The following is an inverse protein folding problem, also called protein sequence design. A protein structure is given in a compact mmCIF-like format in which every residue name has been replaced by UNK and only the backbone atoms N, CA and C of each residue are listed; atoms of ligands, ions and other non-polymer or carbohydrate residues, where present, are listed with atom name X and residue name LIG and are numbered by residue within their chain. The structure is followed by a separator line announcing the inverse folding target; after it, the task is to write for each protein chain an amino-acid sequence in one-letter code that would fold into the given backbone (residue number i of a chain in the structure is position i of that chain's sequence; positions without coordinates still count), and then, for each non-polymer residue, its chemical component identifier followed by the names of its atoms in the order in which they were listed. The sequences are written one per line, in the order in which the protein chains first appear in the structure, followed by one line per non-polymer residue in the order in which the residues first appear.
data_IF_187563759719
#
_entry.id   IF_187563759719
#
_cell.length_a   1.000
_cell.length_b   1.000
_cell.length_c   1.000
_cell.angle_alpha   90.00
_cell.angle_beta   90.00
_cell.angle_gamma   90.00
#
_symmetry.space_group_name_H-M   'P 1'
#
loop_
_entity.id
_entity.type
_entity.pdbx_description
1 polymer ?
#
# COMPACT_ATOMS: atom_id res chain seq x y z
N UNK A 1 17.52 -2.82 15.87
CA UNK A 1 17.12 -1.29 16.76
C UNK A 1 17.46 -0.58 15.96
N UNK A 2 18.75 0.16 16.09
CA UNK A 2 19.06 0.81 15.10
C UNK A 2 18.57 1.85 13.49
N UNK A 3 18.23 0.61 12.64
CA UNK A 3 17.49 0.52 11.64
C UNK A 3 15.99 0.95 12.10
N UNK A 4 15.46 0.60 12.83
CA UNK A 4 13.83 0.38 13.34
C UNK A 4 13.74 2.04 13.89
N UNK A 5 14.89 2.12 15.02
CA UNK A 5 14.61 3.59 15.81
C UNK A 5 14.70 4.83 14.31
N UNK A 6 15.93 4.60 13.49
CA UNK A 6 15.74 5.60 12.94
C UNK A 6 14.55 5.89 11.39
N UNK A 7 14.07 4.75 11.18
CA UNK A 7 12.67 4.45 10.51
C UNK A 7 11.64 4.96 11.02
N UNK A 8 11.62 5.02 12.07
CA UNK A 8 10.61 5.16 12.98
C UNK A 8 10.64 6.87 13.23
N UNK A 9 11.78 7.42 13.57
CA UNK A 9 12.23 9.02 13.31
C UNK A 9 11.95 9.81 12.58
N UNK A 10 12.32 9.18 11.07
CA UNK A 10 12.14 9.76 9.76
C UNK A 10 10.87 9.78 9.78
N UNK A 11 10.07 8.70 9.58
CA UNK A 11 8.70 8.37 9.40
C UNK A 11 7.66 9.42 9.41
N UNK A 12 7.99 9.51 10.79
CA UNK A 12 7.13 10.72 12.17
C UNK A 12 7.66 11.86 11.40
N UNK A 13 8.66 12.04 11.48
CA UNK A 13 9.09 13.56 11.29
C UNK A 13 8.76 13.81 9.57
N UNK A 14 8.54 13.36 8.36
CA UNK A 14 8.34 13.39 7.25
C UNK A 14 6.59 13.75 7.16
N UNK A 15 6.32 12.69 7.98
CA UNK A 15 4.70 12.70 7.82
C UNK A 15 4.24 13.85 8.78
N UNK A 16 4.62 14.31 9.82
CA UNK A 16 4.26 15.53 10.17
C UNK A 16 4.82 17.12 9.47
N UNK A 17 5.86 17.11 8.59
CA UNK A 17 6.19 18.09 7.80
C UNK A 17 4.97 17.88 6.89
N UNK A 18 4.89 16.78 5.67
CA UNK A 18 4.29 16.84 4.99
C UNK A 18 2.79 17.10 5.06
N UNK A 19 1.67 16.25 5.99
CA UNK A 19 0.35 16.38 6.17
C UNK A 19 0.48 17.05 6.89
N UNK A 20 0.85 17.35 8.01
CA UNK A 20 0.47 19.03 8.75
C UNK A 20 0.76 20.00 7.75
N UNK A 21 2.00 20.01 6.87
CA UNK A 21 1.90 21.05 5.58
C UNK A 21 1.08 20.72 4.83
N UNK A 22 0.36 20.00 4.10
CA UNK A 22 -0.74 20.34 3.76
C UNK A 22 -2.03 20.22 4.16
N UNK A 23 -2.09 20.77 5.49
CA UNK A 23 -3.26 21.43 6.38
C UNK A 23 -3.72 23.24 6.44
N UNK A 24 -2.50 23.64 5.31
CA UNK A 24 -2.41 25.22 5.04
C UNK A 24 -3.39 25.26 3.81
N UNK A 25 -4.05 24.01 3.39
CA UNK A 25 -5.13 24.22 2.39
C UNK A 25 -4.24 24.69 0.74
N UNK A 26 -2.99 23.79 0.51
CA UNK A 26 -2.17 24.00 -0.40
C UNK A 26 -2.30 22.79 -1.46
N UNK A 27 -2.96 22.11 -0.83
CA UNK A 27 -3.11 20.61 -1.72
C UNK A 27 -3.95 20.99 -3.02
N UNK A 28 -3.43 20.53 -4.21
CA UNK A 28 -4.45 20.35 -5.46
C UNK A 28 -6.00 19.06 -5.04
N UNK A 29 -7.10 19.53 -5.08
CA UNK A 29 -8.45 18.43 -5.34
C UNK A 29 -7.28 17.17 -5.87
N UNK A 30 -7.11 17.49 -7.48
CA UNK A 30 -6.61 16.37 -8.34
C UNK A 30 -5.28 15.97 -7.63
N UNK A 31 -4.96 16.07 -7.21
CA UNK A 31 -3.85 15.20 -6.19
C UNK A 31 -4.00 14.62 -5.28
N UNK A 32 -5.39 13.94 -4.78
CA UNK A 32 -5.95 13.66 -3.67
C UNK A 32 -6.06 12.00 -4.14
N UNK A 33 -4.91 11.26 -4.22
CA UNK A 33 -4.79 10.18 -4.62
C UNK A 33 -4.38 9.24 -3.57
N UNK A 34 -4.57 8.02 -3.90
CA UNK A 34 -4.31 6.31 -2.81
C UNK A 34 -2.54 6.67 -2.42
N UNK A 35 -2.02 7.55 -3.09
CA UNK A 35 -0.64 7.96 -2.57
C UNK A 35 -0.39 9.04 -1.64
N UNK A 36 -1.49 9.51 -0.84
CA UNK A 36 -1.45 10.04 0.71
C UNK A 36 -1.53 8.96 1.70
N UNK A 37 -1.98 7.39 1.43
CA UNK A 37 -1.86 6.22 2.47
C UNK A 37 -0.53 6.71 2.60
N UNK A 38 0.44 6.60 1.68
CA UNK A 38 2.37 5.87 1.91
C UNK A 38 2.41 7.04 3.51
N UNK A 39 2.36 8.46 3.72
CA UNK A 39 2.90 8.86 4.68
C UNK A 39 2.77 8.34 6.44
N UNK A 40 1.08 8.50 6.14
CA UNK A 40 0.20 8.10 8.02
C UNK A 40 -0.29 7.03 8.17
N UNK A 41 -0.81 6.36 7.10
CA UNK A 41 -1.36 4.87 6.95
C UNK A 41 0.11 4.00 6.75
N UNK A 42 0.78 3.77 5.90
CA UNK A 42 1.39 2.30 5.47
C UNK A 42 2.66 2.47 6.32
N UNK A 43 3.05 4.00 6.71
CA UNK A 43 4.13 3.78 7.62
C UNK A 43 4.23 3.72 9.31
N UNK A 44 2.89 3.88 9.25
CA UNK A 44 2.70 3.59 11.31
C UNK A 44 2.16 2.18 10.65
N UNK A 45 1.59 1.44 9.90
CA UNK A 45 1.50 -0.12 10.00
C UNK A 45 2.63 -0.98 10.20
N UNK A 46 3.43 -0.28 9.05
CA UNK A 46 4.82 -1.26 9.52
C UNK A 46 5.57 -0.53 10.75
N UNK A 47 5.45 0.21 11.30
CA UNK A 47 6.32 0.74 12.80
C UNK A 47 5.22 -0.46 13.68
N UNK A 48 4.04 -0.15 13.55
CA UNK A 48 3.47 -1.18 14.14
C UNK A 48 3.46 -2.75 14.28
N UNK A 49 3.98 -3.23 13.10
CA UNK A 49 4.23 -4.71 12.83
C UNK A 49 5.84 -4.77 13.21
N UNK A 50 6.39 -4.02 13.10
CA UNK A 50 8.40 -3.65 13.12
C UNK A 50 7.96 -3.92 15.04
N UNK A 51 7.21 -2.84 15.71
CA UNK A 51 6.84 -3.11 17.34
C UNK A 51 6.40 -4.45 17.76
N UNK A 52 5.71 -5.21 17.02
CA UNK A 52 5.09 -6.67 17.10
C UNK A 52 6.66 -7.52 17.14
N UNK A 53 6.83 -7.36 16.08
CA UNK A 53 8.35 -8.49 15.56
C UNK A 53 9.13 -7.93 17.11
N UNK A 54 9.25 -6.89 17.65
CA UNK A 54 10.81 -6.93 18.69
C UNK A 54 9.64 -6.72 20.16
N UNK A 55 8.74 -6.93 20.20
CA UNK A 55 7.89 -7.37 21.59
C UNK A 55 7.66 -6.14 21.71
N UNK A 56 7.57 -5.25 21.27
CA UNK A 56 7.19 -3.75 21.77
C UNK A 56 5.47 -3.64 21.74
N UNK A 57 4.45 -4.33 21.72
CA UNK A 57 2.90 -4.56 21.50
C UNK A 57 2.33 -3.22 21.73
N UNK A 58 2.46 -2.83 22.89
CA UNK A 58 1.91 -1.02 23.13
C UNK A 58 1.91 -0.10 22.08
N UNK A 59 3.58 -0.16 22.00
CA UNK A 59 4.00 1.27 20.76
C UNK A 59 3.59 0.94 19.43
N UNK A 60 3.23 -0.42 19.63
CA UNK A 60 2.67 -1.39 18.17
C UNK A 60 1.41 -1.02 18.26
N UNK A 61 0.42 -0.42 19.11
CA UNK A 61 -0.56 -0.32 19.11
C UNK A 61 -1.25 0.82 18.99
N UNK A 62 -0.22 2.07 19.29
CA UNK A 62 0.07 3.30 19.18
C UNK A 62 -0.07 3.55 17.92
N UNK A 63 1.05 2.74 16.75
CA UNK A 63 1.09 3.04 15.80
C UNK A 63 0.24 2.57 15.39
N UNK A 64 -0.56 1.60 15.33
CA UNK A 64 -1.74 0.74 14.79
C UNK A 64 -2.72 2.22 14.53
N UNK A 65 -3.22 2.37 15.88
CA UNK A 65 -4.40 3.46 16.49
C UNK A 65 -4.05 4.15 14.99
N UNK A 66 -2.64 5.28 15.10
CA UNK A 66 -2.67 6.14 14.12
C UNK A 66 -2.79 6.10 12.69
N UNK A 67 -2.08 4.40 11.92
CA UNK A 67 -2.69 4.45 10.69
C UNK A 67 -4.30 4.06 10.31
N UNK A 68 -4.77 3.92 11.48
CA UNK A 68 -6.10 3.28 11.46
C UNK A 68 -7.10 4.83 11.51
N UNK A 69 -6.57 5.32 12.34
CA UNK A 69 -7.71 6.71 12.30
C UNK A 69 -7.14 7.67 11.01
N UNK A 70 -5.77 7.60 10.37
CA UNK A 70 -5.60 8.12 9.19
C UNK A 70 -5.82 7.67 7.92
N UNK A 71 -6.43 6.36 7.75
CA UNK A 71 -6.61 5.55 6.65
C UNK A 71 -8.28 5.91 7.25
N UNK A 72 -9.32 6.05 7.91
CA UNK A 72 -10.08 6.08 8.12
C UNK A 72 -10.84 7.46 7.74
N UNK A 73 -10.01 8.55 7.98
CA UNK A 73 -9.78 10.03 7.90
C UNK A 73 -9.79 10.23 5.97
N UNK A 74 -9.05 9.32 5.78
CA UNK A 74 -8.18 9.61 4.18
C UNK A 74 -9.05 9.17 3.16
N UNK A 75 -9.51 7.46 3.60
CA UNK A 75 -9.99 6.83 2.65
C UNK A 75 -11.93 7.67 2.00
N UNK A 76 -12.73 8.47 2.56
CA UNK A 76 -13.90 9.05 2.13
C UNK A 76 -13.14 9.88 1.08
N UNK A 77 -12.37 10.74 1.04
CA UNK A 77 -12.50 12.01 0.31
C UNK A 77 -11.51 11.25 -0.50
N UNK A 78 -10.07 10.33 -0.98
CA UNK A 78 -9.63 10.01 -1.72
C UNK A 78 -11.21 8.92 -3.10
N UNK A 79 -12.14 8.20 -2.18
CA UNK A 79 -12.77 7.31 -2.93
C UNK A 79 -13.66 8.73 -3.50
N UNK A 80 -14.09 9.93 -2.92
CA UNK A 80 -15.00 11.07 -3.76
C UNK A 80 -14.11 11.13 -4.70
N UNK A 81 -12.73 11.65 -5.20
CA UNK A 81 -12.15 12.27 -5.78
C UNK A 81 -12.10 11.27 -7.08
N UNK A 82 -11.80 10.06 -6.61
CA UNK A 82 -12.13 8.89 -7.83
C UNK A 82 -13.61 8.39 -8.63
N UNK A 83 -14.59 9.01 -7.78
CA UNK A 83 -15.61 8.85 -8.11
C UNK A 83 -16.08 10.14 -9.01
N UNK A 84 -15.48 11.36 -8.33
CA UNK A 84 -16.75 12.75 -9.05
C UNK A 84 -15.27 13.93 -9.79
N UNK A 85 -14.11 13.82 -9.32
CA UNK A 85 -13.23 14.61 -10.18
C UNK A 85 -12.56 14.28 -11.41
N UNK A 86 -13.31 13.67 -12.13
CA UNK A 86 -12.52 13.21 -13.72
C UNK A 86 -11.34 11.88 -13.84
N UNK A 87 -11.70 11.30 -14.57
CA UNK A 87 -10.20 9.98 -14.44
C UNK A 87 -9.08 10.62 -14.30
N UNK A 88 -8.02 9.76 -13.62
CA UNK A 88 -6.86 9.80 -13.33
C UNK A 88 -6.12 9.83 -15.27
N UNK A 89 -4.73 10.67 -15.29
CA UNK A 89 -4.28 10.65 -16.36
C UNK A 89 -3.74 9.13 -16.49
N UNK A 90 -3.29 8.47 -17.37
CA UNK A 90 -3.32 6.70 -17.93
C UNK A 90 -2.08 6.63 -17.06
N UNK A 91 -1.17 7.41 -16.74
CA UNK A 91 0.35 6.90 -15.85
C UNK A 91 0.06 6.92 -14.95
N UNK A 92 -0.91 7.34 -13.96
CA UNK A 92 -1.20 7.55 -12.67
C UNK A 92 -2.36 6.30 -12.49
N UNK A 93 -2.98 5.84 -13.28
CA UNK A 93 -4.25 4.86 -13.12
C UNK A 93 -3.50 3.73 -12.20
N UNK A 94 -2.32 3.40 -12.47
CA UNK A 94 -2.16 1.74 -11.87
C UNK A 94 -1.42 2.14 -10.27
N UNK A 95 -1.20 3.67 -9.84
CA UNK A 95 -1.06 4.11 -8.92
C UNK A 95 -2.41 3.72 -7.70
N UNK A 96 -3.23 3.59 -7.91
CA UNK A 96 -4.60 3.04 -7.79
C UNK A 96 -4.55 1.76 -7.54
N UNK A 97 -3.35 1.08 -7.48
CA UNK A 97 -3.35 -0.27 -6.58
C UNK A 97 -2.36 0.01 -5.40
N UNK A 98 -1.85 1.19 -4.96
CA UNK A 98 -2.03 1.33 -3.16
C UNK A 98 -3.28 1.33 -2.80
N UNK A 99 -4.50 1.67 -3.17
CA UNK A 99 -6.11 1.56 -2.61
C UNK A 99 -6.41 0.01 -2.06
N UNK A 100 -5.48 -0.95 -2.79
CA UNK A 100 -5.40 -2.33 -2.15
C UNK A 100 -4.90 -2.42 -0.72
N UNK A 101 -3.75 -1.84 -0.59
CA UNK A 101 -2.86 -2.03 0.75
C UNK A 101 -3.53 -2.19 1.94
N UNK A 102 -4.41 -0.67 2.62
CA UNK A 102 -4.77 -0.01 4.14
C UNK A 102 -5.04 -1.22 4.87
N UNK A 103 -6.40 -2.32 4.16
CA UNK A 103 -7.43 -2.58 5.22
C UNK A 103 -6.42 -3.98 5.41
N UNK A 104 -5.59 -4.60 4.50
CA UNK A 104 -4.38 -5.97 4.43
C UNK A 104 -3.59 -5.49 5.14
N UNK A 105 -3.01 -4.71 5.41
CA UNK A 105 -1.74 -3.83 5.87
C UNK A 105 -2.11 -3.80 7.81
N UNK A 106 -3.28 -3.26 7.79
CA UNK A 106 -4.06 -3.19 9.02
C UNK A 106 -3.72 -4.32 9.57
N UNK A 107 -4.60 -5.33 8.93
CA UNK A 107 -4.87 -6.60 9.58
C UNK A 107 -3.97 -7.36 9.84
N UNK A 108 -2.28 -7.26 8.75
CA UNK A 108 -1.17 -7.54 9.01
C UNK A 108 -0.63 -6.97 10.46
N UNK A 109 -0.19 -5.92 11.03
CA UNK A 109 -0.07 -5.19 11.88
C UNK A 109 -0.75 -5.35 13.06
N UNK A 110 -2.03 -5.59 13.05
CA UNK A 110 -2.94 -6.00 14.02
C UNK A 110 -2.56 -7.50 14.74
N UNK A 111 -2.21 -8.38 13.78
CA UNK A 111 -2.09 -9.95 13.71
C UNK A 111 -0.59 -9.95 14.66
N UNK A 112 0.52 -8.75 14.11
CA UNK A 112 1.68 -8.57 14.82
C UNK A 112 1.67 -8.38 16.05
N UNK A 113 0.76 -7.74 16.38
CA UNK A 113 0.99 -7.14 17.95
C UNK A 113 -0.49 -7.43 18.68
N UNK A 114 -1.60 -8.33 18.22
CA UNK A 114 -2.46 -8.88 19.61
C UNK A 114 -2.03 -10.69 19.86
N UNK A 115 -0.72 -11.01 19.08
CA UNK A 115 -0.64 -12.27 19.61
C UNK A 115 -0.41 -13.35 18.25
N UNK A 116 -0.96 -12.68 17.19
CA UNK A 116 -1.52 -13.26 15.56
C UNK A 116 -2.50 -14.06 15.55
N UNK A 117 -3.77 -13.28 16.56
CA UNK A 117 -4.86 -13.95 16.53
C UNK A 117 -5.77 -13.79 15.80
N UNK A 118 -6.18 -14.78 14.83
CA UNK A 118 -7.35 -14.66 13.87
C UNK A 118 -8.77 -14.14 14.62
N UNK A 119 -8.45 -12.84 15.05
CA UNK A 119 -10.43 -12.62 15.61
C UNK A 119 -11.09 -11.94 14.61
N UNK A 120 -11.87 -11.61 15.80
CA UNK A 120 -13.20 -10.58 14.34
C UNK A 120 -12.71 -9.49 13.51
N UNK A 121 -11.77 -8.28 15.00
CA UNK A 121 -11.05 -7.42 13.74
C UNK A 121 -10.22 -8.05 12.57
N UNK A 122 -9.80 -9.23 13.12
CA UNK A 122 -8.86 -9.38 11.71
C UNK A 122 -9.40 -10.01 10.49
N UNK A 123 -10.26 -10.47 10.61
CA UNK A 123 -11.57 -10.79 9.46
C UNK A 123 -12.43 -10.28 9.31
N UNK A 124 -12.53 -8.97 9.72
CA UNK A 124 -13.12 -7.72 9.25
C UNK A 124 -12.05 -7.25 8.11
N UNK A 125 -10.92 -6.79 8.82
CA UNK A 125 -9.84 -5.92 7.89
C UNK A 125 -9.49 -7.18 6.56
N UNK A 126 -9.25 -8.10 6.46
CA UNK A 126 -9.11 -9.14 5.62
C UNK A 126 -10.52 -9.52 5.27
N UNK A 127 -11.71 -9.00 5.29
CA UNK A 127 -12.98 -9.12 4.43
C UNK A 127 -13.08 -7.79 3.41
N UNK A 128 -12.91 -6.75 3.65
CA UNK A 128 -12.94 -5.65 3.42
C UNK A 128 -11.48 -5.90 2.44
N UNK A 129 -10.56 -6.25 2.75
CA UNK A 129 -8.84 -6.14 1.69
C UNK A 129 -9.67 -7.05 0.67
N UNK A 130 -10.21 -8.12 0.91
CA UNK A 130 -10.89 -8.95 -0.20
C UNK A 130 -11.89 -8.32 -1.23
N UNK A 131 -12.98 -7.31 -0.81
CA UNK A 131 -13.93 -6.30 -1.64
C UNK A 131 -12.53 -5.65 -2.16
N UNK A 132 -11.93 -4.86 -1.34
CA UNK A 132 -11.14 -3.97 -2.56
C UNK A 132 -10.49 -4.83 -3.46
N UNK A 133 -9.63 -6.00 -3.24
CA UNK A 133 -9.20 -6.77 -4.31
C UNK A 133 -10.20 -7.39 -5.63
N UNK A 134 -11.51 -7.25 -5.30
CA UNK A 134 -12.73 -7.32 -5.79
C UNK A 134 -12.75 -6.46 -7.33
N UNK A 135 -12.74 -5.17 -6.52
CA UNK A 135 -12.77 -3.66 -6.83
C UNK A 135 -11.58 -4.03 -8.01
N UNK A 136 -10.85 -3.96 -7.11
CA UNK A 136 -9.07 -4.17 -8.62
C UNK A 136 -9.14 -5.45 -9.80
N UNK A 137 -9.57 -6.22 -9.45
CA UNK A 137 -10.22 -7.33 -10.32
C UNK A 137 -10.96 -6.79 -11.98
N UNK A 138 -12.09 -5.74 -10.86
CA UNK A 138 -12.65 -5.32 -12.22
C UNK A 138 -12.58 -4.41 -12.89
N UNK A 139 -11.41 -3.47 -12.10
CA UNK A 139 -10.77 -2.50 -12.85
C UNK A 139 -9.44 -3.04 -14.12
N UNK A 140 -9.27 -4.12 -13.79
CA UNK A 140 -7.86 -4.92 -14.33
C UNK A 140 -8.17 -4.28 -16.13
N UNK A 141 -8.92 -4.31 -16.91
CA UNK A 141 -8.98 -4.35 -17.70
C UNK A 141 -8.77 -2.45 -18.40
N UNK A 142 -9.02 -1.90 -17.66
CA UNK A 142 -8.45 -0.31 -17.18
C UNK A 142 -7.58 -0.15 -17.28
N UNK A 143 -6.64 -0.83 -15.93
CA UNK A 143 -5.20 -0.44 -16.01
C UNK A 143 -4.19 -0.93 -16.68
N UNK A 144 -5.07 -2.11 -17.46
CA UNK A 144 -3.86 -2.90 -18.39
C UNK A 144 -4.09 -2.30 -20.04
N UNK A 145 -4.88 -1.16 -19.91
CA UNK A 145 -5.08 0.00 -21.26
C UNK A 145 -3.95 0.42 -21.56
N UNK A 146 -2.92 0.70 -21.01
CA UNK A 146 -1.41 1.38 -20.56
C UNK A 146 -0.13 0.61 -20.80
N UNK A 147 0.62 0.88 -21.53
CA UNK A 147 1.98 0.37 -21.05
C UNK A 147 2.10 -0.23 -20.02
N UNK A 148 3.01 -1.20 -19.87
CA UNK A 148 3.53 -1.38 -18.44
C UNK A 148 4.62 -0.59 -18.09
N UNK A 149 4.46 0.16 -16.96
CA UNK A 149 5.45 0.85 -16.42
C UNK A 149 5.87 0.82 -14.66
N UNK A 150 6.72 1.71 -14.33
CA UNK A 150 7.40 1.61 -12.48
C UNK A 150 6.01 1.36 -11.68
N UNK A 151 4.91 2.48 -11.51
CA UNK A 151 4.18 2.19 -10.97
C UNK A 151 2.93 0.89 -10.77
N UNK A 152 3.04 -0.45 -11.72
CA UNK A 152 2.24 -1.21 -11.29
C UNK A 152 2.54 -2.26 -10.43
N UNK A 153 3.83 -1.33 -9.67
CA UNK A 153 4.59 -2.11 -8.39
C UNK A 153 3.89 -1.79 -7.18
N UNK A 154 2.67 -0.54 -7.47
CA UNK A 154 2.33 0.06 -6.24
C UNK A 154 1.06 -1.19 -6.04
N UNK A 155 0.56 -1.99 -6.48
CA UNK A 155 -0.40 -3.11 -6.24
C UNK A 155 0.39 -4.32 -5.24
N UNK A 156 2.05 -4.54 -5.57
CA UNK A 156 2.69 -5.10 -4.41
C UNK A 156 2.61 -5.21 -3.08
N UNK A 157 2.32 -4.18 -2.82
CA UNK A 157 2.43 -4.25 -0.97
C UNK A 157 0.96 -4.90 -0.77
N UNK A 158 -0.50 -4.58 -1.46
CA UNK A 158 -1.56 -4.78 -0.80
C UNK A 158 -1.95 -6.18 -1.11
N UNK A 159 -0.95 -6.64 -2.55
CA UNK A 159 -1.28 -8.14 -2.35
C UNK A 159 -0.27 -8.99 -1.56
N UNK A 160 0.93 -8.53 -1.53
CA UNK A 160 1.66 -9.29 -0.61
C UNK A 160 0.78 -9.10 0.92
N UNK A 161 0.30 -8.28 1.49
CA UNK A 161 -0.06 -8.20 2.44
C UNK A 161 -1.76 -9.37 2.79
N UNK A 162 -2.08 -8.87 1.40
CA UNK A 162 -2.86 -9.94 0.99
C UNK A 162 -2.73 -11.91 1.47
N UNK A 163 -1.54 -11.79 0.53
CA UNK A 163 -1.24 -13.40 0.43
C UNK A 163 -1.14 -13.94 2.52
N UNK A 164 0.05 -12.85 2.96
CA UNK A 164 0.50 -12.72 4.27
C UNK A 164 -0.59 -12.98 4.97
N UNK A 165 -1.64 -12.33 5.41
CA UNK A 165 -2.71 -12.38 5.97
C UNK A 165 -3.78 -13.37 5.71
N UNK A 166 -3.86 -13.86 4.64
CA UNK A 166 -4.66 -15.25 3.94
C UNK A 166 -4.11 -16.24 4.51
N UNK A 167 -2.73 -16.67 4.22
CA UNK A 167 -2.39 -17.28 5.20
C UNK A 167 -2.26 -17.65 6.31
N UNK A 168 -2.20 -17.02 7.68
CA UNK A 168 -2.19 -16.69 8.46
C UNK A 168 -3.48 -16.79 9.24
N UNK A 169 -4.61 -16.54 9.07
CA UNK A 169 -6.05 -17.00 9.40
C UNK A 169 -6.53 -18.29 8.52
N UNK A 170 -5.57 -18.61 7.21
CA UNK A 170 -5.94 -20.17 6.91
C UNK A 170 -5.48 -20.95 7.90
N UNK A 171 -4.21 -20.77 8.20
CA UNK A 171 -3.08 -21.29 9.41
C UNK A 171 -4.00 -21.68 10.25
N UNK A 172 -4.70 -20.69 11.09
CA UNK A 172 -5.44 -20.33 12.35
C UNK A 172 -6.65 -21.47 12.74
N UNK A 173 -7.25 -21.75 11.34
CA UNK A 173 -8.40 -22.42 11.03
C UNK A 173 -7.94 -23.62 10.16
N UNK A 174 -8.20 -25.47 11.15
CA UNK A 174 -8.32 -26.39 10.34
C UNK A 174 -9.12 -26.70 9.28
N UNK A 175 -10.40 -25.69 8.45
CA UNK A 175 -11.10 -26.21 7.66
C UNK A 175 -12.01 -24.88 7.50
N UNK A 176 -12.87 -24.87 6.37
CA UNK A 176 -13.91 -23.14 6.41
C UNK A 176 -13.59 -22.24 5.39
N UNK A 177 -13.56 -21.07 5.26
CA UNK A 177 -13.83 -19.68 4.29
C UNK A 177 -12.16 -19.87 4.64
N UNK A 178 -11.87 -18.90 4.98
CA UNK A 178 -10.29 -18.72 5.08
C UNK A 178 -9.58 -19.82 4.94
N UNK A 179 -9.54 -20.97 4.94
CA UNK A 179 -8.75 -21.84 4.98
C UNK A 179 -8.92 -22.37 3.55
N UNK A 180 -9.81 -22.68 2.56
CA UNK A 180 -10.06 -22.64 1.23
C UNK A 180 -9.50 -21.85 0.57
N UNK A 181 -8.92 -20.39 0.67
CA UNK A 181 -8.93 -18.80 0.29
C UNK A 181 -7.14 -18.93 0.51
N UNK A 182 -6.71 -19.52 1.56
CA UNK A 182 -5.28 -19.26 1.61
C UNK A 182 -4.22 -19.77 0.78
N UNK A 183 -4.34 -20.80 0.51
CA UNK A 183 -3.14 -21.22 -0.66
C UNK A 183 -4.09 -20.47 -2.49
N UNK A 184 -5.00 -20.27 -2.50
CA UNK A 184 -4.90 -19.60 -4.01
C UNK A 184 -5.01 -18.07 -4.10
N UNK A 185 -4.54 -17.64 -2.67
CA UNK A 185 -4.59 -16.39 -2.81
C UNK A 185 -3.06 -15.94 -2.65
N UNK A 186 -2.44 -16.86 -2.01
CA UNK A 186 -0.97 -17.10 -2.13
C UNK A 186 -0.33 -17.40 -3.50
N UNK A 187 -0.88 -18.19 -4.26
CA UNK A 187 -0.36 -18.67 -5.46
C UNK A 187 -0.41 -17.46 -6.21
N UNK A 188 -1.98 -16.92 -5.95
CA UNK A 188 -1.94 -15.51 -6.76
C UNK A 188 -1.61 -14.14 -6.98
N UNK A 189 -1.25 -14.33 -5.39
CA UNK A 189 0.06 -13.26 -5.23
C UNK A 189 1.45 -13.30 -6.17
N UNK A 190 1.93 -14.45 -5.38
CA UNK A 190 3.31 -15.05 -6.11
C UNK A 190 3.34 -14.57 -7.86
N UNK A 191 2.20 -15.41 -8.32
CA UNK A 191 1.99 -14.70 -9.84
C UNK A 191 2.33 -13.83 -10.10
N UNK A 192 1.18 -12.71 -9.59
CA UNK A 192 1.52 -11.44 -9.68
C UNK A 192 2.96 -10.92 -9.34
N UNK A 193 3.70 -11.08 -8.38
CA UNK A 193 5.00 -10.43 -8.05
C UNK A 193 6.16 -11.40 -9.00
N UNK A 194 5.77 -12.66 -9.74
CA UNK A 194 7.03 -12.72 -10.54
C UNK A 194 6.72 -12.05 -11.81
N UNK A 195 5.27 -11.87 -12.34
CA UNK A 195 5.06 -10.92 -13.59
C UNK A 195 5.33 -9.62 -13.83
N UNK A 196 5.08 -8.50 -12.27
CA UNK A 196 6.18 -7.53 -11.90
C UNK A 196 7.68 -7.40 -12.40
N UNK A 197 8.28 -8.79 -11.57
CA UNK A 197 9.36 -8.91 -11.91
C UNK A 197 10.17 -9.02 -12.98
N UNK A 198 9.55 -9.94 -13.61
CA UNK A 198 9.86 -10.16 -15.44
C UNK A 198 9.63 -8.96 -16.60
N UNK A 199 8.62 -8.58 -15.80
CA UNK A 199 8.53 -7.06 -16.68
C UNK A 199 9.43 -6.05 -16.70
N UNK A 200 9.48 -5.75 -15.02
CA UNK A 200 10.84 -4.89 -14.88
C UNK A 200 11.85 -5.39 -15.35
N UNK A 201 12.21 -6.34 -15.15
CA UNK A 201 13.74 -7.03 -16.18
C UNK A 201 13.53 -6.54 -17.15
N UNK A 202 12.50 -7.15 -17.94
CA UNK A 202 12.62 -6.65 -19.39
C UNK A 202 12.62 -5.41 -20.26
N UNK A 203 12.35 -4.53 -18.83
CA UNK A 203 12.35 -2.80 -19.55
C UNK A 203 13.87 -2.56 -19.00
N UNK A 204 14.49 -3.10 -17.92
CA UNK A 204 16.07 -3.12 -17.61
C UNK A 204 16.93 -3.48 -18.68
N UNK A 205 16.40 -4.50 -19.30
CA UNK A 205 17.23 -5.10 -20.35
C UNK A 205 17.39 -4.26 -21.83
N UNK A 206 16.17 -3.74 -21.67
CA UNK A 206 15.98 -2.78 -23.11
C UNK A 206 16.07 -1.09 -22.46
N UNK A 207 16.73 -0.76 -21.38
CA UNK A 207 17.44 0.20 -21.44
C UNK A 207 16.38 1.82 -21.27
N UNK A 208 15.03 1.43 -20.91
CA UNK A 208 13.73 1.72 -20.73
C UNK A 208 12.94 2.02 -19.42
N UNK A 209 13.77 1.52 -18.54
CA UNK A 209 12.89 1.08 -16.93
C UNK A 209 13.53 2.62 -16.14
N UNK A 210 14.49 3.25 -16.75
CA UNK A 210 14.90 4.79 -15.75
C UNK A 210 14.77 6.15 -16.87
N UNK A 211 14.06 6.65 -16.76
CA UNK A 211 13.77 8.43 -17.44
C UNK A 211 15.33 8.62 -17.15
N UNK A 212 16.03 8.74 -18.55
CA UNK A 212 17.62 9.38 -19.24
C UNK A 212 16.91 11.02 -19.07
N UNK A 213 17.22 11.52 -17.94
CA UNK A 213 17.14 13.14 -18.41
C UNK A 213 18.59 13.24 -19.42
N UNK A 214 18.83 13.97 -20.00
CA UNK A 214 19.40 14.71 -21.04
C UNK A 214 20.45 15.63 -20.03
N UNK A 215 21.79 15.24 -19.84
CA UNK A 215 22.57 16.13 -19.02
C UNK A 215 22.17 17.43 -19.65
N UNK A 216 21.84 18.21 -20.12
CA UNK A 216 21.71 19.46 -20.86
C UNK A 216 20.44 19.74 -20.26
N UNK A 217 19.13 19.22 -20.63
CA UNK A 217 18.29 19.67 -19.67
C UNK A 217 18.26 20.28 -18.03
N UNK A 218 19.33 19.34 -17.19
CA UNK A 218 19.54 19.52 -15.79
C UNK A 218 20.43 20.80 -15.57
N UNK A 219 21.02 21.33 -16.47
CA UNK A 219 21.76 22.60 -16.82
C UNK A 219 20.82 23.92 -16.95
N UNK A 220 19.88 23.63 -17.85
CA UNK A 220 18.95 25.00 -17.75
C UNK A 220 18.52 25.45 -16.88
N UNK A 221 17.79 24.79 -15.84
CA UNK A 221 17.21 25.17 -14.51
C UNK A 221 17.73 25.45 -13.84
N UNK A 222 19.00 26.20 -13.93
CA UNK A 222 19.55 26.53 -12.69
C UNK A 222 19.76 28.10 -13.12
N UNK A 223 19.70 28.74 -14.69
CA UNK A 223 19.78 29.95 -15.13
C UNK A 223 18.16 30.92 -15.47
N UNK A 224 17.24 30.05 -14.52
CA UNK A 224 16.17 30.73 -14.82
C UNK A 224 15.57 31.36 -13.65
#
# INVERSE_FOLDING_TARGET
MGLFSIGVVVQLAYAAWQTAGLWRGSHPEEATTPGLYLPTVANNFISAMACGALGYNDAGLVFLGAGVFSWLSLEPVILQRLRSSGELPAVLRTSLGIQLAPALVACSAWLSVNGGEGDTLAKMLFGYGLLQLLFMLRLMPWYLSQPFNASFWSFSFGVSALATTGLHLGHASASGFFHTLAIPLFIFTNFIIALLLVRTFALLMQGKLLVRTERAALLKSEDN
#
